data_IF_856944188703
#
_entry.id   IF_856944188703
#
_cell.length_a   1.000
_cell.length_b   1.000
_cell.length_c   1.000
_cell.angle_alpha   90.00
_cell.angle_beta   90.00
_cell.angle_gamma   90.00
#
_symmetry.space_group_name_H-M   'P 1'
#
loop_
_entity.id
_entity.type
_entity.pdbx_description
1 polymer ?
#
# COMPACT_ATOMS: atom_id res chain seq x y z
N UNK A 1 47.83 9.74 30.75
CA UNK A 1 46.95 10.59 29.55
C UNK A 1 46.15 9.59 29.33
N UNK A 2 44.75 9.55 29.32
CA UNK A 2 43.50 8.80 29.23
C UNK A 2 43.17 10.57 28.36
N UNK A 3 42.97 9.25 26.96
CA UNK A 3 41.63 10.75 25.86
C UNK A 3 40.32 10.68 26.71
N UNK A 4 40.37 11.95 26.33
CA UNK A 4 38.80 12.65 27.30
C UNK A 4 37.76 12.27 26.20
N UNK A 5 36.55 12.33 26.74
CA UNK A 5 35.30 11.43 25.43
C UNK A 5 35.12 13.01 24.61
N UNK A 6 35.33 12.76 23.70
CA UNK A 6 34.83 13.70 22.67
C UNK A 6 32.94 13.57 22.79
N UNK A 7 32.85 15.31 23.53
CA UNK A 7 31.62 15.54 23.48
C UNK A 7 31.09 15.95 22.30
N UNK A 8 31.39 15.20 20.86
CA UNK A 8 29.94 15.23 19.81
C UNK A 8 28.91 15.88 20.29
N UNK A 9 27.87 16.41 21.03
CA UNK A 9 26.97 15.91 20.83
C UNK A 9 26.53 17.19 19.41
N UNK A 10 26.67 16.27 18.59
CA UNK A 10 25.90 16.81 16.83
C UNK A 10 24.81 17.55 17.09
N UNK A 11 24.53 18.78 16.46
CA UNK A 11 23.65 19.73 16.22
C UNK A 11 22.48 19.09 15.98
N UNK A 12 21.25 17.96 16.87
CA UNK A 12 19.92 17.40 16.70
C UNK A 12 19.26 18.77 15.65
N UNK A 13 18.71 19.14 14.99
CA UNK A 13 18.48 20.00 14.13
C UNK A 13 16.96 20.36 14.94
N UNK A 14 16.99 21.97 14.89
CA UNK A 14 16.37 22.34 15.92
C UNK A 14 14.36 21.96 15.96
N UNK A 15 14.33 21.11 16.97
CA UNK A 15 12.93 20.18 16.57
C UNK A 15 11.57 20.97 16.17
N UNK A 16 11.29 20.18 15.34
CA UNK A 16 10.20 21.13 14.54
C UNK A 16 8.81 21.03 15.66
N UNK A 17 7.65 21.94 15.57
CA UNK A 17 6.90 21.95 16.60
C UNK A 17 6.09 20.37 17.38
N UNK A 18 5.61 20.64 18.40
CA UNK A 18 5.60 19.75 19.42
C UNK A 18 4.02 19.05 18.59
N UNK A 19 4.24 17.30 18.39
CA UNK A 19 3.19 16.38 17.98
C UNK A 19 2.15 16.08 18.97
N UNK A 20 1.40 15.77 18.91
CA UNK A 20 0.53 15.04 20.21
C UNK A 20 0.13 13.44 19.45
N UNK A 21 0.89 12.32 20.02
CA UNK A 21 1.02 10.97 19.80
C UNK A 21 -0.04 10.51 21.17
N UNK A 22 -0.36 9.08 20.53
CA UNK A 22 -1.29 8.21 21.07
C UNK A 22 -1.27 7.24 20.02
N UNK A 23 -2.31 6.61 20.75
CA UNK A 23 -2.61 4.80 20.01
C UNK A 23 -3.80 3.89 21.10
N UNK A 24 -4.67 3.75 19.95
CA UNK A 24 -5.93 2.33 20.86
C UNK A 24 -5.59 1.42 19.72
N UNK A 25 -6.61 0.50 19.70
CA UNK A 25 -7.05 -0.45 19.42
C UNK A 25 -8.53 -0.51 18.61
N UNK A 26 -8.73 -0.90 17.22
CA UNK A 26 -10.02 -0.73 16.89
C UNK A 26 -10.59 -2.62 16.47
N UNK A 27 -11.77 -2.70 15.88
CA UNK A 27 -12.08 -4.09 15.61
C UNK A 27 -12.22 -4.73 16.55
N UNK A 28 -11.76 -6.60 16.10
CA UNK A 28 -11.62 -7.24 17.70
C UNK A 28 -12.98 -7.84 17.91
N UNK A 29 -12.65 -8.98 18.01
CA UNK A 29 -13.61 -9.80 19.08
C UNK A 29 -13.26 -11.30 20.03
N UNK A 30 -13.78 -11.55 21.21
CA UNK A 30 -13.53 -12.40 21.74
C UNK A 30 -14.00 -13.78 20.91
N UNK A 31 -13.41 -14.68 21.19
CA UNK A 31 -13.04 -16.04 20.59
C UNK A 31 -12.40 -17.03 21.21
N UNK A 32 -13.13 -18.32 21.63
CA UNK A 32 -12.92 -19.45 22.26
C UNK A 32 -11.84 -20.10 21.52
N UNK A 33 -11.08 -20.62 21.81
CA UNK A 33 -10.24 -21.64 21.11
C UNK A 33 -9.65 -22.35 22.33
N UNK A 34 -9.88 -23.60 21.87
CA UNK A 34 -9.68 -24.98 22.86
C UNK A 34 -10.09 -24.74 24.37
N UNK A 35 -9.13 -24.29 25.04
CA UNK A 35 -9.76 -24.28 26.48
C UNK A 35 -9.63 -22.67 26.96
N UNK A 36 -9.15 -21.86 26.12
CA UNK A 36 -8.69 -20.22 26.57
C UNK A 36 -9.91 -19.71 25.39
N UNK A 37 -9.91 -18.39 25.99
CA UNK A 37 -11.09 -17.03 25.23
C UNK A 37 -9.36 -16.26 24.59
N UNK A 38 -9.59 -15.36 23.83
CA UNK A 38 -8.41 -14.76 23.25
C UNK A 38 -9.33 -14.16 22.37
N UNK A 39 -8.42 -12.58 21.71
CA UNK A 39 -8.63 -11.19 20.96
C UNK A 39 -8.31 -11.65 19.86
N UNK A 40 -9.31 -11.37 18.82
CA UNK A 40 -8.76 -11.86 17.25
C UNK A 40 -9.43 -10.61 16.36
N UNK A 41 -9.06 -10.32 15.58
CA UNK A 41 -9.43 -9.59 14.31
C UNK A 41 -9.23 -7.82 15.01
N UNK A 42 -8.65 -7.48 15.72
CA UNK A 42 -8.15 -6.03 16.47
C UNK A 42 -7.02 -5.50 15.49
N UNK A 43 -7.04 -4.51 15.83
CA UNK A 43 -5.92 -3.39 14.51
C UNK A 43 -5.51 -2.48 15.27
N UNK A 44 -4.33 -2.47 15.40
CA UNK A 44 -3.70 -1.65 16.13
C UNK A 44 -3.64 -0.09 15.08
N UNK A 45 -3.49 0.85 16.32
CA UNK A 45 -3.64 2.17 15.42
C UNK A 45 -2.76 3.49 16.31
N UNK A 46 -1.67 3.95 15.57
CA UNK A 46 -0.84 4.93 16.11
C UNK A 46 -1.90 6.57 15.90
N UNK A 47 -1.85 7.30 16.06
CA UNK A 47 -2.08 8.34 16.00
C UNK A 47 -1.13 9.51 16.01
N UNK A 48 -0.62 10.68 15.28
CA UNK A 48 -0.09 11.73 15.45
C UNK A 48 -0.88 12.96 14.73
N UNK A 49 -1.03 13.73 15.58
CA UNK A 49 -1.32 14.95 15.15
C UNK A 49 -0.48 16.24 15.31
N UNK A 50 -0.60 17.60 14.62
CA UNK A 50 -0.04 18.62 14.76
C UNK A 50 -0.61 19.55 16.22
N UNK A 51 -0.40 20.60 16.87
CA UNK A 51 -1.19 21.20 17.89
C UNK A 51 -2.50 21.71 18.20
N UNK A 52 -2.27 22.08 16.13
CA UNK A 52 -3.72 22.47 15.68
C UNK A 52 -3.40 21.78 14.37
N UNK A 53 -4.96 20.92 14.61
CA UNK A 53 -5.28 20.34 13.17
C UNK A 53 -5.85 21.54 12.16
N UNK A 54 -5.42 21.88 10.68
CA UNK A 54 -5.72 22.55 9.57
C UNK A 54 -6.27 21.87 8.49
N UNK A 55 -6.28 21.15 8.51
CA UNK A 55 -7.13 20.10 7.08
C UNK A 55 -8.09 19.42 7.80
N UNK A 56 -9.10 19.27 6.64
CA UNK A 56 -10.50 19.03 7.46
C UNK A 56 -10.50 17.54 7.40
N UNK A 57 -10.23 16.69 6.75
CA UNK A 57 -9.38 15.31 7.19
C UNK A 57 -8.55 14.57 7.63
N UNK A 58 -8.88 13.54 8.43
CA UNK A 58 -7.18 13.09 8.90
C UNK A 58 -6.82 11.66 7.58
N UNK A 59 -5.81 11.49 8.04
CA UNK A 59 -5.43 10.68 6.45
C UNK A 59 -5.25 9.39 7.70
N UNK A 60 -5.11 8.13 7.47
CA UNK A 60 -5.10 6.79 7.36
C UNK A 60 -4.36 5.72 6.45
N UNK A 61 -2.94 5.52 7.12
CA UNK A 61 -2.13 5.08 6.17
C UNK A 61 -1.67 3.95 6.56
N UNK A 62 -1.75 2.80 5.40
CA UNK A 62 -1.90 1.32 5.38
C UNK A 62 -0.76 1.01 4.87
N UNK A 63 -0.30 0.20 5.11
CA UNK A 63 1.26 -0.53 4.66
C UNK A 63 0.52 -1.58 3.92
N UNK A 64 1.66 -2.12 3.18
CA UNK A 64 1.80 -3.48 2.52
C UNK A 64 2.40 -4.96 3.10
N UNK A 65 2.34 -5.72 1.99
CA UNK A 65 2.56 -7.42 2.53
C UNK A 65 3.97 -7.21 3.13
N UNK A 66 4.20 -8.22 4.56
CA UNK A 66 5.09 -8.04 5.09
C UNK A 66 6.03 -6.98 5.87
N UNK A 67 5.38 -6.17 5.80
CA UNK A 67 5.49 -4.62 6.44
C UNK A 67 4.39 -4.31 7.90
N UNK A 68 4.82 -3.22 8.58
CA UNK A 68 4.04 -2.57 9.43
C UNK A 68 3.90 -1.38 9.06
N UNK A 69 3.45 -0.35 10.15
CA UNK A 69 3.60 1.03 10.30
C UNK A 69 4.35 1.68 10.37
N UNK A 70 5.76 1.42 10.26
CA UNK A 70 6.95 1.46 10.18
C UNK A 70 7.74 2.29 8.93
N UNK A 71 6.86 1.73 8.21
CA UNK A 71 7.14 2.41 6.46
C UNK A 71 6.80 4.04 6.26
N UNK A 72 6.08 4.11 7.53
CA UNK A 72 5.76 5.65 6.94
C UNK A 72 6.02 6.39 8.29
N UNK A 73 6.34 6.12 9.16
CA UNK A 73 7.23 6.26 10.43
C UNK A 73 8.52 7.44 10.11
N UNK A 74 9.17 6.57 9.61
CA UNK A 74 10.57 6.57 9.49
C UNK A 74 11.50 6.22 8.17
N UNK A 75 12.55 6.75 7.01
CA UNK A 75 13.11 5.65 6.19
C UNK A 75 14.30 4.88 6.71
N UNK A 76 14.44 4.24 6.65
CA UNK A 76 15.99 3.26 7.00
C UNK A 76 16.81 3.91 6.85
N UNK A 77 17.22 5.02 6.19
CA UNK A 77 18.82 6.23 6.52
C UNK A 77 18.45 6.87 7.57
N UNK A 78 17.07 7.19 8.10
CA UNK A 78 17.07 7.44 9.71
C UNK A 78 16.71 9.00 9.56
N UNK A 79 15.80 9.42 8.14
CA UNK A 79 15.03 10.40 7.69
C UNK A 79 13.79 10.33 8.40
N UNK A 80 12.64 11.24 8.66
CA UNK A 80 11.56 11.31 8.83
C UNK A 80 11.07 10.83 7.17
N UNK A 81 9.35 9.98 7.95
CA UNK A 81 8.76 9.16 7.35
C UNK A 81 7.28 10.34 6.90
N UNK A 82 6.92 9.90 6.15
CA UNK A 82 5.35 10.05 4.75
C UNK A 82 4.46 10.65 6.45
N UNK A 83 4.56 10.46 7.53
CA UNK A 83 3.49 10.51 9.01
C UNK A 83 4.51 11.97 9.40
N UNK A 84 5.24 11.87 9.42
CA UNK A 84 5.80 13.36 9.86
C UNK A 84 5.66 14.42 8.68
N UNK A 85 5.81 14.06 7.19
CA UNK A 85 5.26 15.04 6.59
C UNK A 85 3.64 15.71 6.79
N UNK A 86 3.06 14.88 6.58
CA UNK A 86 1.01 14.97 6.99
C UNK A 86 1.02 16.33 8.07
N UNK A 87 1.71 15.45 9.20
CA UNK A 87 1.39 16.09 10.21
C UNK A 87 2.18 17.65 10.26
N UNK A 88 3.56 17.96 9.69
CA UNK A 88 3.63 19.33 9.26
C UNK A 88 2.91 19.89 8.24
N UNK A 89 2.39 19.45 7.08
CA UNK A 89 1.18 19.83 6.54
C UNK A 89 -0.13 20.25 7.16
N UNK A 90 -0.46 19.78 8.47
CA UNK A 90 -1.68 20.44 9.32
C UNK A 90 -2.73 19.01 9.22
N UNK A 91 -2.52 17.62 8.85
CA UNK A 91 -3.32 16.41 9.08
C UNK A 91 -3.19 16.04 10.93
N UNK A 92 -4.10 15.57 10.98
CA UNK A 92 -4.48 14.15 11.80
C UNK A 92 -4.12 13.28 10.95
N UNK A 93 -2.93 11.98 11.65
CA UNK A 93 -2.88 10.90 11.06
C UNK A 93 -2.83 9.70 11.53
N UNK A 94 -3.77 8.80 11.20
CA UNK A 94 -3.96 7.26 11.72
C UNK A 94 -2.78 6.52 10.95
N UNK A 95 -1.97 5.50 11.80
CA UNK A 95 -0.96 4.95 11.10
C UNK A 95 -1.10 2.92 11.54
N UNK A 96 -1.63 2.60 10.62
CA UNK A 96 -2.43 0.95 11.23
C UNK A 96 -1.46 0.09 11.21
N UNK A 97 -1.11 -0.85 11.90
CA UNK A 97 -0.63 -2.43 11.96
C UNK A 97 -1.85 -3.21 11.32
N UNK A 98 -2.02 -3.93 10.09
CA UNK A 98 -3.00 -4.78 9.91
C UNK A 98 -3.32 -5.63 10.19
N UNK A 99 -4.49 -6.30 10.26
CA UNK A 99 -4.61 -7.90 11.47
C UNK A 99 -4.09 -8.90 11.09
N UNK A 100 -3.82 -9.54 12.16
CA UNK A 100 -2.64 -10.52 12.23
C UNK A 100 -1.00 -10.12 12.10
N UNK A 101 -0.73 -9.05 12.35
CA UNK A 101 0.43 -8.14 12.11
C UNK A 101 1.18 -7.06 13.42
N UNK A 102 2.56 -7.08 13.51
CA UNK A 102 3.05 -6.55 14.26
C UNK A 102 2.17 -6.05 15.42
N UNK A 103 1.77 -4.83 15.83
CA UNK A 103 1.27 -4.54 17.43
C UNK A 103 -0.26 -5.31 17.11
N UNK A 104 -0.92 -5.52 16.20
CA UNK A 104 -2.10 -6.01 16.17
C UNK A 104 -1.84 -7.32 16.56
N UNK A 105 -0.95 -7.99 16.71
CA UNK A 105 -0.67 -9.55 17.42
C UNK A 105 -0.48 -10.92 16.37
N UNK A 106 0.06 -11.59 16.41
CA UNK A 106 0.17 -12.87 15.32
C UNK A 106 -0.81 -13.56 16.22
N UNK A 107 -1.76 -14.56 15.31
CA UNK A 107 -2.37 -15.83 15.94
C UNK A 107 -2.34 -17.12 14.88
N UNK A 108 -1.42 -17.69 15.23
CA UNK A 108 -1.21 -19.43 13.66
C UNK A 108 -2.34 -19.78 14.19
N UNK A 109 -2.73 -20.21 15.52
CA UNK A 109 -3.87 -21.10 16.11
C UNK A 109 -5.24 -20.85 15.39
N UNK A 110 -5.64 -19.27 15.30
CA UNK A 110 -7.13 -18.68 14.50
C UNK A 110 -6.53 -18.30 13.36
N UNK A 111 -5.75 -17.76 12.68
CA UNK A 111 -5.35 -17.54 11.41
C UNK A 111 -4.87 -18.13 10.60
N UNK A 112 -4.38 -19.61 11.23
CA UNK A 112 -3.50 -20.31 10.30
C UNK A 112 -2.48 -19.60 9.92
N UNK A 113 -1.49 -20.68 8.57
CA UNK A 113 0.12 -20.25 8.65
C UNK A 113 0.66 -18.92 8.32
N UNK A 114 2.13 -19.01 8.60
CA UNK A 114 2.53 -17.38 8.25
C UNK A 114 3.92 -17.67 7.10
N UNK A 115 3.82 -17.02 6.34
CA UNK A 115 5.22 -16.92 5.76
C UNK A 115 5.71 -15.35 6.07
N UNK A 116 6.58 -15.44 4.94
CA UNK A 116 8.23 -14.33 5.37
C UNK A 116 8.73 -14.31 4.02
N UNK A 117 9.28 -12.93 3.24
CA UNK A 117 9.79 -13.12 2.36
C UNK A 117 11.54 -13.31 2.67
N UNK A 118 12.04 -14.04 1.42
CA UNK A 118 13.44 -14.00 1.45
C UNK A 118 14.43 -12.93 1.50
N UNK A 119 15.73 -12.51 1.84
CA UNK A 119 16.34 -11.63 1.27
C UNK A 119 16.65 -10.72 -0.21
N UNK A 120 16.75 -12.12 -1.08
CA UNK A 120 16.40 -12.48 -2.02
C UNK A 120 15.45 -11.88 -2.71
N UNK A 121 14.36 -12.47 -2.50
CA UNK A 121 12.84 -11.82 -2.95
C UNK A 121 12.89 -10.22 -2.49
N UNK A 122 12.98 -9.61 -1.47
CA UNK A 122 13.16 -8.78 -0.97
C UNK A 122 14.01 -7.27 -2.10
N UNK A 123 15.13 -7.94 -2.45
CA UNK A 123 16.36 -7.26 -3.22
C UNK A 123 15.26 -7.22 -5.13
N UNK A 124 15.13 -8.06 -4.94
CA UNK A 124 14.97 -8.41 -6.97
C UNK A 124 13.60 -7.42 -7.01
N UNK A 125 12.93 -7.50 -5.94
CA UNK A 125 11.04 -6.92 -5.75
C UNK A 125 11.05 -5.87 -5.72
N UNK A 126 12.05 -4.98 -4.76
CA UNK A 126 12.01 -3.74 -3.91
C UNK A 126 12.99 -2.78 -3.86
N UNK A 127 14.14 -3.29 -3.32
CA UNK A 127 15.51 -2.08 -3.24
C UNK A 127 16.21 -2.29 -4.25
N UNK A 128 16.69 -3.48 -5.02
CA UNK A 128 17.33 -3.46 -5.83
C UNK A 128 17.47 -3.88 -7.35
N UNK A 129 15.96 -3.44 -7.72
CA UNK A 129 15.34 -3.94 -8.98
C UNK A 129 16.43 -3.86 -10.21
N UNK A 130 16.88 -2.68 -10.43
CA UNK A 130 17.77 -2.29 -11.38
C UNK A 130 18.68 -3.48 -11.67
N UNK A 131 19.74 -4.18 -10.40
CA UNK A 131 20.19 -5.23 -10.38
C UNK A 131 20.15 -6.71 -11.24
N UNK A 132 19.00 -6.79 -11.03
CA UNK A 132 17.97 -7.95 -11.56
C UNK A 132 17.30 -7.92 -12.82
N UNK A 133 17.08 -6.84 -13.29
CA UNK A 133 16.31 -6.08 -15.11
C UNK A 133 15.04 -7.45 -14.91
N UNK A 134 14.26 -7.61 -14.47
CA UNK A 134 12.88 -8.36 -14.79
C UNK A 134 11.79 -7.95 -15.32
N UNK A 135 11.86 -6.79 -15.45
CA UNK A 135 10.64 -5.86 -16.45
C UNK A 135 11.65 -4.26 -17.05
N UNK A 136 11.13 -4.01 -17.89
CA UNK A 136 12.16 -3.08 -18.82
C UNK A 136 11.93 -1.94 -18.11
N UNK A 137 11.61 -1.41 -17.25
CA UNK A 137 12.35 -0.04 -16.34
C UNK A 137 13.27 -0.23 -15.05
N UNK A 138 12.95 -1.48 -15.08
CA UNK A 138 13.86 -1.85 -13.59
C UNK A 138 15.13 -1.16 -13.20
N UNK A 139 16.07 -1.05 -14.42
CA UNK A 139 17.22 -0.17 -14.77
C UNK A 139 17.44 1.30 -14.53
N UNK A 140 15.92 2.03 -14.34
CA UNK A 140 15.68 3.29 -13.76
C UNK A 140 15.90 3.25 -12.41
N UNK A 141 15.85 2.45 -11.45
CA UNK A 141 15.74 2.87 -10.02
C UNK A 141 17.14 2.96 -9.14
N UNK A 142 17.35 4.53 -8.87
CA UNK A 142 18.26 5.11 -8.23
C UNK A 142 18.38 5.56 -7.47
N UNK A 143 17.12 5.66 -6.65
CA UNK A 143 16.63 6.33 -5.26
C UNK A 143 16.69 5.78 -3.84
N UNK A 144 16.76 3.86 -4.00
CA UNK A 144 17.40 3.58 -2.48
C UNK A 144 18.39 4.23 -2.15
N UNK A 145 18.66 4.69 -0.69
CA UNK A 145 19.74 5.30 -0.05
C UNK A 145 21.10 4.28 -0.19
N UNK A 146 22.08 5.03 -0.28
CA UNK A 146 23.20 4.49 0.06
C UNK A 146 23.57 3.41 -1.57
N UNK A 147 22.78 3.35 -3.04
CA UNK A 147 23.24 3.05 -3.50
C UNK A 147 22.26 1.61 -4.08
N UNK A 148 22.01 0.56 -4.70
CA UNK A 148 21.55 -0.95 -4.60
C UNK A 148 21.40 -1.47 -3.58
N UNK A 149 19.60 -1.34 -3.05
CA UNK A 149 19.33 -2.24 -1.47
C UNK A 149 19.53 -3.70 -1.64
N UNK A 150 21.23 -4.13 -1.74
CA UNK A 150 21.08 -5.48 -1.31
C UNK A 150 21.81 -5.52 0.12
N UNK A 151 22.22 -6.88 1.07
CA UNK A 151 22.54 -7.20 1.95
C UNK A 151 24.02 -7.08 2.39
N UNK A 152 24.16 -5.80 3.28
CA UNK A 152 25.19 -5.06 3.37
C UNK A 152 25.21 -3.34 3.40
N UNK A 153 24.13 -3.37 2.67
CA UNK A 153 24.07 -1.51 2.29
C UNK A 153 23.16 -1.74 3.54
N UNK A 154 23.23 -0.54 4.05
CA UNK A 154 23.13 0.13 5.64
C UNK A 154 21.58 0.48 5.51
N UNK A 155 21.10 0.67 4.57
CA UNK A 155 19.63 0.89 4.50
C UNK A 155 18.81 0.09 4.13
N UNK A 156 18.99 -1.10 3.34
CA UNK A 156 18.50 -2.54 3.03
C UNK A 156 18.46 -3.37 4.56
N UNK A 157 19.66 -3.11 5.27
CA UNK A 157 19.84 -3.98 6.44
C UNK A 157 18.38 -3.70 7.46
N UNK A 158 18.52 -2.36 7.72
CA UNK A 158 17.30 -1.85 8.59
C UNK A 158 15.79 -2.02 7.93
N UNK A 159 16.13 -1.90 6.41
CA UNK A 159 14.30 -2.59 5.73
C UNK A 159 14.44 -3.67 6.35
N UNK A 160 15.41 -4.50 5.71
CA UNK A 160 15.28 -5.55 6.32
C UNK A 160 14.80 -6.40 7.87
N UNK A 161 15.45 -5.54 8.42
CA UNK A 161 15.12 -6.07 9.88
C UNK A 161 13.30 -5.49 10.07
N UNK A 162 13.30 -4.34 9.63
CA UNK A 162 11.65 -4.07 9.52
C UNK A 162 10.67 -4.68 9.11
N UNK A 163 11.11 -6.12 8.60
CA UNK A 163 10.25 -6.75 7.65
C UNK A 163 9.42 -8.33 8.89
N UNK A 164 8.68 -8.40 9.02
CA UNK A 164 7.57 -8.86 9.89
C UNK A 164 7.23 -10.35 9.19
N UNK A 165 6.79 -11.39 9.86
CA UNK A 165 5.85 -12.52 9.45
C UNK A 165 4.61 -11.98 8.75
N UNK A 166 3.56 -12.33 7.83
CA UNK A 166 2.31 -12.10 6.84
C UNK A 166 1.33 -13.57 7.24
N UNK A 167 0.24 -13.29 7.22
CA UNK A 167 -0.81 -14.69 6.91
C UNK A 167 -0.59 -14.97 5.54
N UNK A 168 -0.22 -16.33 5.21
CA UNK A 168 -0.02 -17.01 3.90
C UNK A 168 -1.70 -16.84 3.17
N UNK A 169 -2.57 -16.75 4.07
CA UNK A 169 -3.49 -17.01 3.31
C UNK A 169 -4.18 -15.26 2.76
N UNK A 170 -3.96 -15.39 1.29
CA UNK A 170 -4.35 -14.04 0.73
C UNK A 170 -5.65 -13.38 1.19
N UNK A 171 -6.57 -14.37 0.69
CA UNK A 171 -8.45 -13.79 0.70
C UNK A 171 -8.83 -13.36 2.83
N UNK A 172 -8.38 -14.49 2.83
CA UNK A 172 -8.01 -14.29 4.49
C UNK A 172 -7.74 -13.32 5.33
N UNK A 173 -6.93 -12.75 4.50
CA UNK A 173 -5.72 -11.49 4.98
C UNK A 173 -7.23 -10.42 4.66
N UNK A 174 -7.55 -10.07 3.58
CA UNK A 174 -8.91 -9.12 3.92
C UNK A 174 -10.16 -9.30 4.10
N UNK A 175 -10.48 -10.40 4.70
CA UNK A 175 -11.52 -10.83 5.22
C UNK A 175 -11.55 -10.35 6.87
N UNK A 176 -10.07 -10.51 6.97
CA UNK A 176 -9.79 -9.76 8.53
C UNK A 176 -9.25 -8.44 8.73
N UNK A 177 -9.05 -7.66 7.60
CA UNK A 177 -8.68 -6.23 7.61
C UNK A 177 -9.32 -5.34 6.88
N UNK A 178 -10.46 -5.56 6.40
CA UNK A 178 -11.43 -4.66 5.81
C UNK A 178 -12.41 -4.32 6.76
N UNK A 179 -12.78 -5.05 7.65
CA UNK A 179 -13.67 -5.30 8.48
C UNK A 179 -13.30 -3.98 10.02
N UNK A 180 -12.06 -4.19 10.06
CA UNK A 180 -11.12 -3.81 11.12
C UNK A 180 -10.61 -2.50 10.75
N UNK A 181 -10.51 -2.12 9.31
CA UNK A 181 -10.89 -0.52 8.73
C UNK A 181 -11.70 0.06 9.09
N UNK A 182 -12.77 -0.61 8.33
CA UNK A 182 -14.25 -0.05 8.17
C UNK A 182 -14.57 0.35 9.69
N UNK A 183 -14.19 -0.06 10.93
CA UNK A 183 -14.19 0.09 12.43
C UNK A 183 -13.55 1.58 12.83
N UNK A 184 -12.13 1.37 11.94
CA UNK A 184 -11.73 2.64 12.39
C UNK A 184 -11.99 3.62 11.85
N UNK A 185 -12.42 3.51 10.67
CA UNK A 185 -13.46 5.01 9.63
C UNK A 185 -14.85 5.27 10.71
N UNK A 186 -15.33 3.99 10.97
CA UNK A 186 -16.88 4.40 11.78
C UNK A 186 -16.15 5.30 13.06
N UNK A 187 -14.88 4.99 13.73
CA UNK A 187 -14.76 5.19 15.02
C UNK A 187 -14.15 6.92 14.62
N UNK A 188 -13.48 7.48 13.71
CA UNK A 188 -12.69 8.68 13.46
C UNK A 188 -13.69 9.27 12.53
N UNK A 189 -14.61 8.78 11.75
CA UNK A 189 -15.38 9.57 10.87
C UNK A 189 -14.69 9.36 9.45
N UNK A 190 -14.95 10.83 8.48
CA UNK A 190 -14.52 10.85 7.53
C UNK A 190 -12.63 10.71 7.36
N UNK A 191 -12.17 10.38 6.30
CA UNK A 191 -10.58 10.45 6.11
C UNK A 191 -10.79 10.25 4.61
N UNK A 192 -8.93 10.50 4.59
CA UNK A 192 -8.32 9.91 3.03
C UNK A 192 -7.67 8.56 3.74
N UNK A 193 -7.98 7.77 2.73
CA UNK A 193 -6.61 6.46 3.13
C UNK A 193 -5.88 6.61 1.73
N UNK A 194 -4.69 6.32 2.54
CA UNK A 194 -3.37 6.30 1.97
C UNK A 194 -3.11 4.84 1.86
N UNK A 195 -2.80 4.12 0.99
CA UNK A 195 -3.04 2.81 1.06
C UNK A 195 -1.23 2.43 0.15
N UNK A 196 -0.71 1.36 0.49
CA UNK A 196 0.46 0.51 -0.11
C UNK A 196 0.79 -0.57 -0.74
N UNK A 197 0.68 -0.85 -1.46
CA UNK A 197 0.96 -2.57 -2.21
C UNK A 197 -0.17 -3.33 -2.05
N UNK A 198 0.15 -4.37 -1.27
CA UNK A 198 -0.92 -5.23 -0.53
C UNK A 198 -2.42 -4.23 -0.34
N UNK A 199 -1.59 -3.49 0.49
CA UNK A 199 -3.14 -2.38 1.44
C UNK A 199 -4.17 -2.16 -0.36
N UNK A 200 -3.79 -1.78 -0.99
CA UNK A 200 -4.56 -0.95 -2.39
C UNK A 200 -5.96 -1.97 -2.03
N UNK A 201 -6.25 -2.92 -1.85
CA UNK A 201 -7.14 -4.25 -1.88
C UNK A 201 -8.30 -3.61 -1.01
N UNK A 202 -7.31 -3.69 0.08
CA UNK A 202 -8.47 -3.01 1.41
C UNK A 202 -8.82 -1.74 1.20
N UNK A 203 -8.44 -0.91 0.77
CA UNK A 203 -8.74 0.82 0.26
C UNK A 203 -9.78 0.66 -0.80
N UNK A 204 -10.01 -0.30 -1.83
CA UNK A 204 -11.25 -0.78 -2.69
C UNK A 204 -12.36 -1.28 -1.78
N UNK A 205 -12.10 -2.55 -1.12
CA UNK A 205 -12.84 -2.76 -0.49
C UNK A 205 -13.70 -1.87 0.65
N UNK A 206 -12.61 -0.91 1.07
CA UNK A 206 -13.44 -0.15 2.07
C UNK A 206 -14.10 1.14 1.54
N UNK A 207 -13.91 1.18 0.49
CA UNK A 207 -14.09 2.86 -0.65
C UNK A 207 -15.61 2.08 -0.71
N UNK A 208 -15.75 0.97 -1.44
CA UNK A 208 -16.68 0.11 -1.39
C UNK A 208 -18.30 0.26 -0.60
N UNK A 209 -17.43 0.09 0.52
CA UNK A 209 -18.08 -0.31 1.86
C UNK A 209 -18.88 1.13 2.37
N UNK A 210 -17.56 2.22 2.32
CA UNK A 210 -18.02 3.38 3.00
C UNK A 210 -17.70 4.49 2.64
N UNK A 211 -18.14 4.52 0.85
CA UNK A 211 -18.42 5.49 0.20
C UNK A 211 -18.59 6.81 0.65
N UNK A 212 -19.41 7.15 1.73
CA UNK A 212 -19.23 8.12 2.63
C UNK A 212 -18.75 9.07 3.38
N UNK A 213 -17.75 7.78 3.89
CA UNK A 213 -16.60 8.00 4.74
C UNK A 213 -15.11 8.57 4.35
N UNK A 214 -15.41 7.90 2.76
CA UNK A 214 -13.67 7.94 2.18
C UNK A 214 -13.86 9.16 1.33
N UNK A 215 -12.90 10.01 1.61
CA UNK A 215 -13.34 10.98 0.68
C UNK A 215 -12.02 11.18 0.16
N UNK A 216 -11.38 10.29 -0.11
CA UNK A 216 -10.03 10.12 -0.84
C UNK A 216 -9.55 8.59 -0.85
N UNK A 217 -9.20 8.03 -1.47
CA UNK A 217 -8.11 7.06 -1.89
C UNK A 217 -6.92 7.25 -2.68
N UNK A 218 -5.93 7.24 -1.81
CA UNK A 218 -4.55 7.44 -2.51
C UNK A 218 -3.76 5.81 -2.40
N UNK A 219 -4.02 5.28 -3.70
CA UNK A 219 -3.64 3.93 -3.99
C UNK A 219 -2.19 3.67 -4.10
N UNK A 220 -1.13 4.11 -3.35
CA UNK A 220 0.30 3.92 -3.78
C UNK A 220 0.50 2.30 -4.22
N UNK A 221 0.70 2.15 -5.87
CA UNK A 221 1.06 1.34 -6.05
C UNK A 221 0.25 -0.63 -5.71
N UNK A 222 -1.14 -0.33 -5.65
CA UNK A 222 -2.20 -1.02 -5.44
C UNK A 222 -1.93 -2.31 -6.09
N UNK A 223 -1.86 -3.71 -5.35
CA UNK A 223 -2.25 -4.96 -5.67
C UNK A 223 -3.13 -5.44 -6.91
N UNK A 224 -2.26 -6.04 -8.05
CA UNK A 224 -2.53 -6.22 -8.93
C UNK A 224 -2.09 -6.83 -10.12
N UNK A 225 -2.37 -6.81 -10.99
CA UNK A 225 -3.02 -6.51 -12.35
C UNK A 225 -4.59 -7.18 -11.51
N UNK A 226 -5.53 -7.12 -12.40
CA UNK A 226 -7.01 -7.49 -12.22
C UNK A 226 -7.29 -8.50 -12.54
N UNK A 227 -7.61 -9.72 -11.58
CA UNK A 227 -7.91 -11.15 -12.00
C UNK A 227 -7.35 -12.05 -11.79
N UNK A 228 -5.65 -11.55 -12.25
CA UNK A 228 -4.72 -13.03 -12.02
C UNK A 228 -3.52 -12.14 -11.76
N UNK A 229 -2.37 -13.10 -10.93
CA UNK A 229 -1.32 -12.43 -10.85
C UNK A 229 -0.38 -12.91 -11.97
N UNK A 230 0.95 -11.97 -11.79
CA UNK A 230 1.77 -12.08 -13.27
C UNK A 230 3.14 -12.78 -12.28
N UNK A 231 3.82 -13.30 -13.22
CA UNK A 231 5.60 -13.73 -12.52
C UNK A 231 6.46 -13.00 -13.45
N UNK A 232 7.21 -11.98 -13.13
CA UNK A 232 8.27 -11.14 -14.44
C UNK A 232 9.08 -11.82 -14.26
N UNK A 233 9.93 -12.17 -15.67
CA UNK A 233 10.61 -13.27 -15.42
C UNK A 233 12.14 -12.21 -16.40
N UNK A 234 12.44 -11.19 -17.07
CA UNK A 234 13.30 -10.26 -17.54
C UNK A 234 13.13 -10.83 -19.35
N UNK A 235 13.77 -10.09 -19.80
CA UNK A 235 13.91 -10.28 -21.64
C UNK A 235 12.74 -9.77 -22.14
N UNK A 236 13.01 -10.07 -23.35
CA UNK A 236 11.93 -9.89 -24.55
C UNK A 236 10.41 -10.46 -24.30
N UNK A 237 9.98 -10.75 -23.14
CA UNK A 237 8.62 -11.65 -22.86
C UNK A 237 9.00 -11.60 -21.56
N UNK A 238 8.92 -10.78 -20.91
CA UNK A 238 9.27 -10.49 -19.64
C UNK A 238 8.63 -10.70 -18.34
N UNK A 239 7.09 -11.23 -18.52
CA UNK A 239 5.87 -11.83 -18.04
C UNK A 239 5.24 -13.19 -18.57
N UNK A 240 4.82 -13.72 -17.60
CA UNK A 240 4.14 -14.65 -17.74
C UNK A 240 2.77 -14.90 -16.75
N UNK A 241 1.56 -15.04 -17.18
CA UNK A 241 0.63 -15.29 -15.83
C UNK A 241 0.80 -16.41 -14.80
N UNK A 242 0.56 -16.24 -13.53
CA UNK A 242 0.56 -17.22 -12.95
C UNK A 242 -0.31 -18.15 -12.60
N UNK A 243 -0.60 -18.97 -13.02
CA UNK A 243 -1.83 -20.29 -12.92
C UNK A 243 -3.01 -20.14 -13.57
N UNK A 244 -3.97 -20.40 -13.31
CA UNK A 244 -5.30 -20.04 -14.40
C UNK A 244 -6.25 -19.46 -12.84
N UNK A 245 -6.02 -19.99 -11.76
CA UNK A 245 -6.93 -19.07 -10.77
C UNK A 245 -6.73 -18.01 -10.80
N UNK A 246 -8.28 -17.32 -10.26
CA UNK A 246 -8.27 -15.79 -10.15
C UNK A 246 -7.93 -15.66 -9.02
N UNK A 247 -6.65 -14.91 -8.91
CA UNK A 247 -5.67 -14.30 -7.61
C UNK A 247 -6.57 -13.16 -6.89
N UNK A 248 -7.42 -12.08 -7.70
CA UNK A 248 -8.44 -11.40 -7.08
C UNK A 248 -9.73 -11.99 -7.84
N UNK A 249 -10.51 -12.46 -7.26
CA UNK A 249 -11.88 -13.48 -7.49
C UNK A 249 -12.71 -12.17 -8.33
N UNK A 250 -12.89 -10.80 -7.67
CA UNK A 250 -13.50 -9.64 -8.25
C UNK A 250 -13.03 -8.51 -9.08
N UNK A 251 -12.04 -9.21 -9.59
CA UNK A 251 -11.00 -8.26 -10.43
C UNK A 251 -9.91 -7.80 -9.72
N UNK A 252 -10.53 -7.03 -8.70
CA UNK A 252 -9.32 -5.38 -8.08
C UNK A 252 -9.53 -5.95 -6.53
N UNK A 253 -10.43 -7.43 -6.36
CA UNK A 253 -10.24 -7.21 -4.54
C UNK A 253 -10.53 -9.39 -4.61
N UNK A 254 -10.15 -9.55 -3.34
CA UNK A 254 -10.52 -10.93 -3.30
C UNK A 254 -11.67 -11.47 -2.98
N UNK A 255 -12.38 -10.44 -2.17
CA UNK A 255 -13.90 -10.11 -1.12
C UNK A 255 -14.63 -9.48 -2.10
N UNK A 256 -15.96 -9.81 -1.94
CA UNK A 256 -17.06 -9.47 -3.14
C UNK A 256 -17.01 -7.48 -3.45
N UNK A 257 -16.80 -6.65 -3.84
CA UNK A 257 -17.56 -5.59 -4.66
C UNK A 257 -19.19 -5.49 -4.65
N UNK A 258 -19.89 -4.11 -4.50
CA UNK A 258 -21.14 -3.68 -5.11
C UNK A 258 -20.92 -3.16 -6.72
N UNK A 259 -21.13 -4.25 -7.25
CA UNK A 259 -21.72 -4.41 -8.56
C UNK A 259 -23.00 -4.21 -8.99
N UNK A 260 -23.05 -3.56 -10.31
CA UNK A 260 -23.99 -3.48 -10.74
C UNK A 260 -24.05 -3.56 -12.85
N UNK A 261 -25.20 -4.85 -12.87
CA UNK A 261 -25.88 -5.40 -12.33
C UNK A 261 -25.14 -6.47 -10.99
N UNK A 262 -25.33 -6.50 -10.20
CA UNK A 262 -25.32 -7.68 -8.84
C UNK A 262 -24.54 -8.92 -9.59
N UNK A 263 -23.19 -9.06 -8.48
CA UNK A 263 -22.45 -10.19 -9.11
C UNK A 263 -22.67 -11.01 -7.75
N UNK A 264 -23.19 -12.31 -8.02
CA UNK A 264 -23.15 -13.63 -7.02
C UNK A 264 -22.31 -14.48 -6.38
N UNK A 265 -21.26 -14.39 -7.47
CA UNK A 265 -20.37 -15.28 -7.15
C UNK A 265 -19.13 -14.93 -8.50
N UNK A 266 -17.73 -14.84 -8.53
CA UNK A 266 -17.05 -14.25 -9.17
C UNK A 266 -16.98 -15.35 -10.73
N UNK A 267 -17.80 -15.97 -10.90
CA UNK A 267 -18.01 -16.61 -12.30
C UNK A 267 -18.85 -15.63 -13.28
N UNK A 268 -19.92 -14.88 -12.31
CA UNK A 268 -20.54 -14.10 -13.29
C UNK A 268 -19.74 -12.89 -13.62
N UNK A 269 -18.81 -12.31 -13.45
CA UNK A 269 -17.36 -11.77 -14.35
C UNK A 269 -17.10 -12.29 -15.12
N UNK A 270 -17.74 -12.23 -16.83
CA UNK A 270 -16.14 -13.10 -17.62
C UNK A 270 -15.31 -12.11 -17.89
N UNK A 271 -14.05 -12.74 -17.84
CA UNK A 271 -12.58 -12.27 -18.11
C UNK A 271 -12.02 -12.06 -19.70
N UNK A 272 -12.04 -11.22 -19.98
CA UNK A 272 -11.22 -11.06 -21.25
C UNK A 272 -9.70 -10.76 -21.12
N UNK A 273 -8.81 -11.14 -21.83
CA UNK A 273 -7.09 -10.54 -22.32
C UNK A 273 -7.46 -9.70 -23.05
N UNK A 274 -7.29 -8.21 -23.08
CA UNK A 274 -6.79 -7.20 -23.75
C UNK A 274 -5.96 -7.50 -24.87
N UNK A 275 -6.21 -7.46 -26.22
CA UNK A 275 -5.29 -7.53 -27.54
C UNK A 275 -4.29 -7.24 -27.54
N UNK A 276 -3.92 -6.00 -26.57
CA UNK A 276 -2.61 -5.64 -26.85
C UNK A 276 -2.16 -4.46 -25.48
N UNK A 277 -0.82 -4.37 -25.17
CA UNK A 277 -0.98 -3.72 -24.35
C UNK A 277 -0.89 -1.89 -24.36
N UNK A 278 -1.19 -1.42 -23.28
CA UNK A 278 -1.56 -0.24 -22.59
C UNK A 278 -0.41 0.92 -23.45
N UNK A 279 1.24 0.62 -23.52
CA UNK A 279 2.26 0.85 -24.02
C UNK A 279 3.03 0.09 -23.99
N UNK A 280 4.60 0.17 -24.81
CA UNK A 280 5.69 -0.48 -24.72
C UNK A 280 5.94 -0.79 -23.05
N UNK A 281 6.37 -2.23 -22.82
CA UNK A 281 6.64 -2.64 -21.76
C UNK A 281 5.45 -2.47 -20.78
N UNK A 282 4.54 -3.15 -20.75
CA UNK A 282 3.33 -2.80 -19.88
C UNK A 282 2.86 -4.70 -20.14
N UNK A 283 2.12 -4.77 -19.18
CA UNK A 283 1.61 -6.30 -19.70
C UNK A 283 -0.24 -6.16 -20.31
N UNK A 284 -0.63 -7.50 -21.19
CA UNK A 284 -2.00 -7.21 -21.31
C UNK A 284 -3.12 -7.32 -20.59
N UNK A 285 -4.07 -6.36 -20.15
CA UNK A 285 -4.41 -6.74 -18.77
C UNK A 285 -5.64 -7.54 -19.09
N UNK A 286 -6.08 -8.14 -18.08
CA UNK A 286 -7.41 -9.00 -17.97
C UNK A 286 -8.47 -8.17 -16.94
N UNK A 287 -9.36 -7.93 -18.01
CA UNK A 287 -10.29 -7.20 -17.81
C UNK A 287 -11.78 -7.72 -17.84
N UNK A 288 -13.35 -6.58 -17.40
CA UNK A 288 -14.24 -7.70 -18.09
C UNK A 288 -14.94 -7.65 -18.96
N UNK A 289 -15.40 -8.84 -19.47
CA UNK A 289 -16.19 -9.23 -20.73
C UNK A 289 -17.37 -8.78 -20.68
N UNK A 290 -18.25 -9.39 -21.62
CA UNK A 290 -19.68 -8.21 -21.78
C UNK A 290 -20.59 -9.58 -20.98
N UNK A 291 -21.18 -9.42 -20.26
CA UNK A 291 -21.70 -7.47 -19.59
C UNK A 291 -21.21 -6.88 -18.73
N UNK A 292 -20.21 -5.90 -19.13
CA UNK A 292 -19.78 -5.04 -18.34
C UNK A 292 -20.18 -5.11 -16.91
N UNK A 293 -19.93 -4.64 -15.56
CA UNK A 293 -20.49 -4.71 -14.73
C UNK A 293 -19.83 -3.72 -13.93
N UNK A 294 -21.12 -2.10 -13.57
CA UNK A 294 -20.21 -1.06 -12.65
C UNK A 294 -19.74 -1.60 -11.55
N UNK A 295 -18.94 -0.44 -10.90
CA UNK A 295 -18.98 -0.19 -9.35
C UNK A 295 -19.65 0.87 -9.09
N UNK A 296 -20.80 1.42 -8.78
CA UNK A 296 -21.81 2.48 -8.33
C UNK A 296 -20.63 3.42 -7.25
N UNK A 297 -20.59 2.49 -5.96
CA UNK A 297 -20.12 3.06 -4.65
C UNK A 297 -18.38 3.31 -5.11
N UNK A 298 -17.82 2.75 -5.84
CA UNK A 298 -16.35 2.86 -5.86
C UNK A 298 -16.42 4.54 -6.69
N UNK A 299 -17.40 4.37 -7.88
CA UNK A 299 -17.14 5.28 -8.34
C UNK A 299 -17.55 6.90 -7.97
N UNK A 300 -18.05 6.97 -6.80
CA UNK A 300 -18.31 8.45 -5.65
C UNK A 300 -16.93 8.60 -5.24
N UNK A 301 -15.97 7.80 -4.98
CA UNK A 301 -15.09 7.69 -4.22
C UNK A 301 -13.70 8.63 -4.94
N UNK A 302 -13.30 9.73 -4.80
CA UNK A 302 -12.30 10.32 -5.92
C UNK A 302 -11.48 9.31 -5.30
N UNK A 303 -10.22 8.93 -6.56
CA UNK A 303 -9.64 8.11 -6.00
C UNK A 303 -7.97 8.35 -6.98
N UNK A 304 -6.36 8.23 -6.44
CA UNK A 304 -5.43 7.91 -7.73
C UNK A 304 -4.53 6.80 -7.30
N UNK A 305 -4.35 6.41 -8.48
CA UNK A 305 -3.07 5.63 -8.43
C UNK A 305 -1.86 6.36 -8.88
N UNK A 306 -0.72 5.94 -8.01
CA UNK A 306 0.52 6.14 -7.82
C UNK A 306 1.03 5.25 -8.12
N UNK A 307 1.98 5.76 -9.25
CA UNK A 307 2.70 4.72 -9.75
C UNK A 307 4.45 5.38 -9.94
N UNK A 308 5.54 4.71 -9.66
CA UNK A 308 6.96 5.19 -9.57
C UNK A 308 7.22 4.82 -10.98
N UNK A 309 8.18 5.21 -11.48
CA UNK A 309 8.60 5.08 -13.00
C UNK A 309 9.89 3.66 -13.08
N UNK A 310 10.36 3.15 -11.66
CA UNK A 310 11.06 1.88 -11.79
C UNK A 310 10.62 0.92 -10.70
N UNK A 311 9.46 0.96 -10.64
CA UNK A 311 8.57 -0.52 -9.82
C UNK A 311 7.45 -1.21 -10.78
N UNK A 312 7.98 -2.40 -10.77
CA UNK A 312 7.69 -3.39 -11.01
C UNK A 312 5.68 -3.21 -11.62
N UNK A 313 5.43 -2.63 -10.80
CA UNK A 313 3.82 -1.55 -11.30
C UNK A 313 3.84 -1.14 -12.30
N UNK A 314 4.96 -0.14 -12.52
CA UNK A 314 4.40 0.71 -14.03
C UNK A 314 4.17 -0.46 -14.89
N UNK A 315 4.75 -1.88 -15.09
CA UNK A 315 4.42 -2.68 -16.34
C UNK A 315 2.64 -3.13 -15.71
N UNK A 316 2.10 -3.22 -14.80
CA UNK A 316 1.12 -3.47 -14.33
C UNK A 316 -0.39 -2.73 -14.05
N UNK A 317 0.25 -1.62 -13.47
CA UNK A 317 -0.94 -0.34 -12.82
C UNK A 317 -2.29 -0.03 -13.70
N UNK A 318 -1.37 0.13 -14.96
CA UNK A 318 -2.66 0.63 -16.05
C UNK A 318 -3.54 -0.36 -16.05
N UNK A 319 -3.54 -1.86 -15.92
CA UNK A 319 -5.07 -2.45 -15.91
C UNK A 319 -5.70 -1.92 -14.54
N UNK A 320 -5.16 -1.98 -13.63
CA UNK A 320 -5.97 -2.16 -12.49
C UNK A 320 -6.50 -0.25 -12.61
N UNK A 321 -6.39 0.65 -13.28
CA UNK A 321 -6.81 1.56 -13.96
C UNK A 321 -7.65 1.44 -14.95
N UNK A 322 -7.55 0.87 -15.75
CA UNK A 322 -8.63 0.22 -17.07
C UNK A 322 -9.62 -0.30 -16.64
N UNK A 323 -9.56 -1.21 -15.58
CA UNK A 323 -10.26 -2.07 -15.10
C UNK A 323 -11.63 -1.26 -13.99
N UNK A 324 -11.00 -0.18 -13.22
CA UNK A 324 -11.79 0.72 -12.58
C UNK A 324 -12.75 1.47 -13.48
N UNK A 325 -11.77 2.09 -14.97
CA UNK A 325 -12.71 3.15 -15.58
C UNK A 325 -13.83 1.89 -16.29
N UNK A 326 -13.60 0.69 -16.86
CA UNK A 326 -14.46 -0.15 -17.64
C UNK A 326 -15.81 -0.06 -16.21
N UNK A 327 -15.50 -0.10 -15.16
CA UNK A 327 -15.97 -0.17 -14.28
C UNK A 327 -17.01 0.88 -13.71
N UNK A 328 -16.89 2.12 -14.48
CA UNK A 328 -17.07 3.43 -14.19
C UNK A 328 -16.34 4.29 -13.02
N UNK A 329 -15.75 3.85 -12.57
CA UNK A 329 -15.23 4.61 -11.30
C UNK A 329 -13.76 5.29 -12.31
N UNK A 330 -13.31 6.42 -11.73
CA UNK A 330 -12.28 7.12 -12.71
C UNK A 330 -11.07 7.59 -11.85
N UNK A 331 -10.45 6.59 -11.21
CA UNK A 331 -9.33 6.69 -10.34
C UNK A 331 -8.62 7.64 -11.73
N UNK A 332 -7.85 9.32 -10.83
CA UNK A 332 -6.72 9.54 -11.09
C UNK A 332 -5.30 8.89 -11.59
N UNK A 333 -4.49 9.09 -12.31
CA UNK A 333 -3.31 8.50 -12.73
C UNK A 333 -2.16 9.67 -11.87
N UNK A 334 -1.54 9.14 -11.32
CA UNK A 334 -0.16 9.99 -10.29
C UNK A 334 1.40 8.90 -11.17
N UNK A 335 1.64 9.35 -11.92
CA UNK A 335 2.86 8.75 -12.56
C UNK A 335 3.79 9.52 -12.07
N UNK A 336 4.99 9.16 -11.09
CA UNK A 336 5.99 10.00 -10.59
C UNK A 336 6.91 10.74 -11.66
N UNK A 337 7.12 10.00 -12.73
CA UNK A 337 8.05 10.43 -13.90
C UNK A 337 7.68 11.70 -14.08
N UNK A 338 6.13 11.44 -14.56
CA UNK A 338 5.75 12.77 -15.16
C UNK A 338 5.25 14.05 -14.33
N UNK A 339 5.38 13.75 -13.00
CA UNK A 339 5.73 14.94 -12.45
C UNK A 339 6.83 15.26 -11.74
N UNK A 340 8.42 14.57 -12.49
CA UNK A 340 9.47 15.02 -12.66
C UNK A 340 10.12 14.42 -10.83
N UNK A 341 9.37 13.70 -10.71
CA UNK A 341 10.28 12.55 -9.61
C UNK A 341 10.70 11.33 -10.18
N UNK A 342 11.79 11.40 -10.51
CA UNK A 342 12.57 10.15 -11.44
C UNK A 342 13.09 9.02 -10.59
N UNK A 343 13.49 8.04 -10.63
CA UNK A 343 14.20 6.99 -9.99
C UNK A 343 13.60 5.88 -9.24
N UNK A 344 12.40 6.54 -8.60
CA UNK A 344 11.63 5.82 -7.54
C UNK A 344 11.26 4.58 -7.81
N UNK A 345 11.30 3.28 -6.97
CA UNK A 345 10.85 1.83 -6.91
C UNK A 345 9.39 2.34 -6.58
N UNK A 346 9.24 0.42 -5.94
CA UNK A 346 7.95 0.16 -4.94
C UNK A 346 7.75 0.94 -3.77
N UNK A 347 9.20 0.74 -3.23
CA UNK A 347 9.41 1.96 -1.53
C UNK A 347 9.66 3.35 -1.60
N UNK A 348 8.75 3.96 -2.55
CA UNK A 348 9.18 5.63 -2.00
C UNK A 348 9.10 6.24 -1.03
N UNK A 349 8.33 5.39 -0.35
CA UNK A 349 8.41 6.42 0.63
C UNK A 349 9.44 6.06 1.70
N UNK A 350 10.62 5.34 1.22
CA UNK A 350 11.69 4.98 2.08
C UNK A 350 12.69 5.93 1.22
N UNK A 351 12.87 5.88 -0.05
CA UNK A 351 13.60 6.18 -0.30
C UNK A 351 14.26 7.96 -0.53
N UNK A 352 15.59 8.25 -1.37
CA UNK A 352 15.93 9.45 -1.12
C UNK A 352 15.04 10.83 -1.03
N UNK A 353 14.06 10.25 -2.04
CA UNK A 353 13.05 11.95 -2.48
C UNK A 353 11.69 11.51 -2.01
N UNK A 354 11.59 10.81 -0.75
CA UNK A 354 10.71 10.40 -0.12
C UNK A 354 9.20 11.57 0.39
N UNK A 355 10.35 12.76 0.60
CA UNK A 355 9.30 13.74 1.24
C UNK A 355 8.96 14.63 0.09
N UNK A 356 9.49 14.58 -1.25
CA UNK A 356 8.93 15.20 -2.48
C UNK A 356 7.89 14.16 -3.32
N UNK A 357 7.72 12.98 -2.71
CA UNK A 357 6.88 12.27 -3.02
C UNK A 357 5.17 12.35 -2.09
N UNK A 358 5.40 12.08 -0.63
CA UNK A 358 4.45 12.51 0.42
C UNK A 358 4.30 14.23 -0.28
N UNK A 359 5.00 15.08 -0.78
CA UNK A 359 4.29 16.02 -1.24
C UNK A 359 3.64 16.39 -2.92
N UNK A 360 4.13 15.68 -3.02
CA UNK A 360 2.87 15.44 -4.57
C UNK A 360 1.37 14.66 -4.09
N UNK A 361 1.59 13.32 -3.29
CA UNK A 361 0.03 13.12 -2.70
C UNK A 361 -0.58 14.25 -2.05
N UNK A 362 0.04 15.29 -1.46
CA UNK A 362 -0.60 16.06 -0.48
C UNK A 362 -1.34 17.18 -1.30
N UNK A 363 -0.07 17.55 -2.57
CA UNK A 363 -1.02 18.43 -3.16
C UNK A 363 -1.89 17.77 -4.31
N UNK A 364 -2.16 16.75 -4.65
CA UNK A 364 -3.65 15.93 -5.04
C UNK A 364 -4.34 15.77 -4.02
N UNK A 365 -4.32 15.93 -2.70
CA UNK A 365 -5.62 15.47 -1.68
C UNK A 365 -5.86 17.00 -1.70
N UNK A 366 -4.77 18.19 -1.63
CA UNK A 366 -5.24 19.49 -1.47
C UNK A 366 -6.37 19.47 -2.86
N UNK A 367 -6.22 19.35 -3.23
CA UNK A 367 -6.81 19.79 -5.04
C UNK A 367 -7.98 19.31 -5.11
N UNK A 368 -8.46 18.67 -4.05
CA UNK A 368 -10.00 17.64 -4.26
C UNK A 368 -11.24 18.46 -3.53
N UNK A 369 -12.54 18.03 -3.81
CA UNK A 369 -13.33 19.38 -3.33
C UNK A 369 -13.47 19.06 -2.18
N UNK A 370 -13.67 19.93 -1.07
CA UNK A 370 -14.44 19.66 0.03
C UNK A 370 -15.76 19.34 0.35
#
# INVERSE_FOLDING_TARGET
MAPAPSSAAEDAPAGGPPTVAGYFYVGGRYERVADKTVMVGQMFVQSRRPAAVTQPWPVVMVHGISQTGVNFLGTPDGRPGWAQRFVEKGFAVYIVDQVGRGRSGTNPEVYGPYARFSTRALEETYTAQELYDLFPQAKLHTQWPGGPGVQGNAAFDQFFASQVPYLAGAQQTEELVDPALIALLDKIGPAVLVTHGQAGLFGWAVSDARPDLVKAHVAVEPNGPPFFDVRLRGGKDFYEKSGDGRARAYGITRVPLTFDPPVKSPEDLVVMQAKAPAAEGRIRCWLQGEPVRSLPNLARVPAVIVTAEASFRTAVDDCTTAFLAQAGARPDSLKLAEAGLRGNGHMMMLEKNSDAVADALIGWIAARPR
#
